data_IF_920172843393
#
_entry.id   IF_920172843393
#
_cell.length_a   1.000
_cell.length_b   1.000
_cell.length_c   1.000
_cell.angle_alpha   90.00
_cell.angle_beta   90.00
_cell.angle_gamma   90.00
#
_symmetry.space_group_name_H-M   'P 1'
#
loop_
_entity.id
_entity.type
_entity.pdbx_description
1 polymer ?
#
# COMPACT_ATOMS: atom_id res chain seq x y z
N UNK A 1 2.97 -30.55 29.19
CA UNK A 1 2.18 -29.54 29.32
C UNK A 1 2.47 -28.39 27.85
N UNK A 2 1.84 -28.64 27.23
CA UNK A 2 1.82 -27.91 25.70
C UNK A 2 1.81 -25.92 26.25
N UNK A 3 2.83 -25.29 26.21
CA UNK A 3 2.67 -23.88 25.95
C UNK A 3 1.75 -23.71 24.81
N UNK A 4 0.64 -23.43 25.38
CA UNK A 4 -0.52 -22.81 25.22
C UNK A 4 -0.70 -21.17 25.87
N UNK A 5 -0.05 -20.13 25.48
CA UNK A 5 -0.45 -18.84 25.64
C UNK A 5 0.27 -17.51 25.65
N UNK A 6 1.38 -17.69 24.78
CA UNK A 6 2.21 -16.64 23.98
C UNK A 6 0.93 -16.16 22.77
N UNK A 7 -0.12 -15.40 23.25
CA UNK A 7 -0.94 -14.65 22.27
C UNK A 7 0.05 -13.45 21.65
N UNK A 8 0.59 -13.96 20.68
CA UNK A 8 1.69 -12.26 20.23
C UNK A 8 0.49 -11.17 20.67
N UNK A 9 1.37 -9.88 20.90
CA UNK A 9 0.87 -8.53 21.67
C UNK A 9 0.66 -8.18 20.15
N UNK A 10 -0.13 -8.31 19.15
CA UNK A 10 -0.27 -7.27 17.97
C UNK A 10 -1.80 -6.38 18.48
N UNK A 11 -0.74 -5.15 18.92
CA UNK A 11 -1.44 -4.01 19.26
C UNK A 11 -2.29 -3.93 17.70
N UNK A 12 -3.30 -3.29 18.07
CA UNK A 12 -4.63 -2.94 16.66
C UNK A 12 -3.97 -1.74 16.37
N UNK A 13 -2.70 -0.93 16.94
CA UNK A 13 -2.46 -0.07 15.86
C UNK A 13 -1.39 -0.71 14.89
N UNK A 14 -0.95 -2.04 15.26
CA UNK A 14 -0.07 -2.51 14.20
C UNK A 14 0.30 -3.01 13.52
N UNK A 15 -1.49 -3.18 12.76
CA UNK A 15 -1.47 -3.97 11.73
C UNK A 15 -1.55 -2.70 10.51
N UNK A 16 -1.87 -1.95 10.31
CA UNK A 16 -2.09 -0.60 9.60
C UNK A 16 -0.55 0.00 9.39
N UNK A 17 0.09 0.21 10.45
CA UNK A 17 2.04 -0.01 10.48
C UNK A 17 2.52 -0.42 9.80
N UNK A 18 1.92 -2.03 9.29
CA UNK A 18 2.65 -3.07 8.64
C UNK A 18 2.00 -3.26 7.42
N UNK A 19 1.11 -2.96 7.23
CA UNK A 19 0.59 -2.96 6.28
C UNK A 19 1.28 -1.71 4.87
N UNK A 20 1.18 -0.43 5.78
CA UNK A 20 1.75 1.25 5.35
C UNK A 20 3.42 0.65 5.03
N UNK A 21 4.08 0.12 5.82
CA UNK A 21 5.49 -0.20 5.58
C UNK A 21 5.15 -1.25 4.40
N UNK A 22 4.50 -2.52 4.26
CA UNK A 22 4.82 -2.89 2.78
C UNK A 22 4.19 -2.28 1.71
N UNK A 23 3.73 -1.15 2.05
CA UNK A 23 2.99 -0.76 0.50
C UNK A 23 4.31 0.50 0.12
N UNK A 24 4.85 1.14 0.93
CA UNK A 24 6.26 1.75 0.72
C UNK A 24 7.40 1.46 0.38
N UNK A 25 7.26 0.30 0.81
CA UNK A 25 8.73 -0.33 0.31
C UNK A 25 8.61 -1.22 -1.10
N UNK A 26 7.04 -1.64 -1.12
CA UNK A 26 7.19 -2.08 -2.89
C UNK A 26 7.34 -0.93 -3.89
N UNK A 27 8.02 -1.53 -4.58
CA UNK A 27 8.08 -0.86 -6.09
C UNK A 27 7.69 -1.50 -6.76
N UNK A 28 6.50 -0.96 -7.43
CA UNK A 28 5.43 -1.73 -8.44
C UNK A 28 6.39 -1.87 -10.25
N UNK A 29 6.31 -3.07 -10.07
CA UNK A 29 7.23 -3.32 -12.05
C UNK A 29 6.15 -2.84 -13.18
N UNK A 30 4.99 -3.23 -12.83
CA UNK A 30 4.00 -2.91 -14.10
C UNK A 30 2.36 -2.38 -13.35
N UNK A 31 1.47 -1.98 -14.63
CA UNK A 31 -0.08 -1.40 -14.16
C UNK A 31 -0.69 -2.02 -13.30
N UNK A 32 -0.53 -3.49 -13.26
CA UNK A 32 -1.32 -4.21 -12.11
C UNK A 32 -1.22 -3.93 -11.15
N UNK A 33 0.26 -4.15 -10.77
CA UNK A 33 1.21 -3.87 -9.52
C UNK A 33 0.81 -2.43 -9.29
N UNK A 34 1.10 -1.35 -10.09
CA UNK A 34 0.79 0.04 -9.37
C UNK A 34 -1.31 0.15 -9.08
N UNK A 35 -1.73 -0.30 -9.90
CA UNK A 35 -2.88 -0.73 -9.40
C UNK A 35 -3.59 -1.07 -8.08
N UNK A 36 -2.94 -2.42 -7.94
CA UNK A 36 -3.41 -3.14 -6.69
C UNK A 36 -2.36 -2.10 -5.47
N UNK A 37 -1.00 -2.04 -5.33
CA UNK A 37 -0.65 -1.32 -4.30
C UNK A 37 -1.36 0.78 -4.22
N UNK A 38 -1.83 0.90 -5.30
CA UNK A 38 -3.02 2.36 -5.55
C UNK A 38 -4.51 1.68 -4.58
N UNK A 39 -4.91 0.39 -4.92
CA UNK A 39 -6.13 0.22 -4.26
C UNK A 39 -5.84 -0.14 -2.57
N UNK A 40 -4.50 -0.75 -2.58
CA UNK A 40 -4.27 -1.02 -1.12
C UNK A 40 -3.96 0.45 0.01
N UNK A 41 -3.58 1.11 -0.94
CA UNK A 41 -3.33 2.15 -0.07
C UNK A 41 -4.48 3.06 0.26
N UNK A 42 -6.04 2.80 -0.69
CA UNK A 42 -6.60 3.53 -0.12
C UNK A 42 -7.92 2.90 0.59
N UNK A 43 -7.18 1.25 1.16
CA UNK A 43 -7.92 0.45 1.88
C UNK A 43 -7.74 0.82 3.35
N UNK A 44 -5.79 1.11 3.28
CA UNK A 44 -5.86 1.35 4.62
C UNK A 44 -5.96 3.06 4.91
N UNK A 45 -6.53 3.89 4.34
CA UNK A 45 -7.07 5.50 4.49
C UNK A 45 -8.18 5.24 4.94
N UNK A 46 -8.87 4.22 4.12
CA UNK A 46 -10.46 4.24 4.50
C UNK A 46 -10.85 3.44 5.34
N UNK A 47 -10.09 2.24 6.34
CA UNK A 47 -10.00 1.73 7.75
C UNK A 47 -9.62 3.04 8.82
N UNK A 48 -8.13 4.06 8.82
CA UNK A 48 -8.71 5.14 9.32
C UNK A 48 -9.88 5.97 9.69
N UNK A 49 -10.49 6.32 8.18
CA UNK A 49 -11.75 7.16 8.18
C UNK A 49 -12.82 5.82 9.09
N UNK A 50 -12.83 5.12 8.96
CA UNK A 50 -14.07 4.11 9.65
C UNK A 50 -13.70 4.24 10.94
N UNK A 51 -12.29 3.91 11.30
CA UNK A 51 -11.80 3.70 12.80
C UNK A 51 -12.10 5.59 13.66
N UNK A 52 -11.74 6.50 12.85
CA UNK A 52 -12.04 8.07 13.11
C UNK A 52 -13.41 8.06 13.42
N UNK A 53 -14.45 7.69 12.52
CA UNK A 53 -15.67 7.87 12.66
C UNK A 53 -16.13 7.18 14.07
N UNK A 54 -15.93 5.84 14.12
CA UNK A 54 -16.15 4.92 15.66
C UNK A 54 -15.59 5.60 16.91
N UNK A 55 -14.50 6.22 16.88
CA UNK A 55 -13.85 7.47 17.39
C UNK A 55 -15.06 8.30 18.28
N UNK A 56 -15.79 8.81 17.04
CA UNK A 56 -16.94 9.92 17.84
C UNK A 56 -18.17 9.48 18.41
N UNK A 57 -18.11 8.16 18.18
CA UNK A 57 -19.35 7.67 18.86
C UNK A 57 -18.74 7.38 20.57
N UNK A 58 -19.47 8.00 21.60
CA UNK A 58 -19.39 8.13 22.90
C UNK A 58 -19.50 6.28 23.31
N UNK A 59 -18.59 6.17 23.94
CA UNK A 59 -18.42 5.08 24.07
C UNK A 59 -19.13 4.91 25.93
N UNK A 60 -20.53 4.76 26.06
CA UNK A 60 -20.80 4.24 27.10
C UNK A 60 -20.36 3.03 28.09
N UNK A 61 -19.84 3.23 29.83
CA UNK A 61 -19.39 1.88 30.46
C UNK A 61 -20.17 0.79 30.16
N UNK A 62 -20.96 0.89 29.40
CA UNK A 62 -21.82 -0.67 29.32
C UNK A 62 -21.63 -1.03 28.41
N UNK A 63 -21.02 -0.83 26.84
CA UNK A 63 -20.66 -1.36 25.58
C UNK A 63 -19.48 -1.19 25.42
N UNK A 64 -18.42 -1.12 26.44
CA UNK A 64 -16.88 -1.62 26.09
C UNK A 64 -16.93 -2.78 26.42
N UNK A 65 -16.85 -3.68 25.24
CA UNK A 65 -16.32 -5.45 24.93
C UNK A 65 -15.14 -5.59 24.85
N UNK A 66 -14.47 -4.74 25.89
CA UNK A 66 -12.96 -5.05 26.00
C UNK A 66 -12.12 -5.22 24.66
N UNK A 67 -10.78 -5.84 24.88
CA UNK A 67 -9.56 -6.09 24.35
C UNK A 67 -10.23 -6.60 22.73
N UNK A 68 -10.72 -7.81 23.19
CA UNK A 68 -11.40 -9.14 22.56
C UNK A 68 -12.33 -8.31 21.24
N UNK A 69 -13.47 -7.39 21.69
CA UNK A 69 -14.39 -6.60 20.82
C UNK A 69 -13.10 -5.97 19.82
N UNK A 70 -12.09 -5.05 20.14
CA UNK A 70 -11.41 -4.15 19.66
C UNK A 70 -10.29 -4.80 18.51
N UNK A 71 -10.00 -6.11 18.62
CA UNK A 71 -9.37 -7.12 17.85
C UNK A 71 -10.62 -7.46 16.69
N UNK A 72 -11.57 -7.73 17.08
CA UNK A 72 -12.31 -8.41 16.13
C UNK A 72 -12.70 -7.21 15.00
N UNK A 73 -13.56 -6.12 15.92
CA UNK A 73 -13.68 -4.61 15.74
C UNK A 73 -12.58 -4.77 13.99
N UNK A 74 -11.01 -4.26 14.48
CA UNK A 74 -10.22 -3.46 13.38
C UNK A 74 -10.31 -4.50 12.65
N UNK A 75 -9.92 -6.29 12.54
CA UNK A 75 -10.12 -6.89 11.49
C UNK A 75 -11.49 -6.55 10.67
N UNK A 76 -12.71 -6.40 10.85
CA UNK A 76 -14.29 -5.82 10.58
C UNK A 76 -13.54 -4.80 9.54
N UNK A 77 -13.38 -3.69 9.62
CA UNK A 77 -12.92 -2.27 9.64
C UNK A 77 -11.83 -2.40 8.85
N UNK A 78 -11.00 -3.38 8.58
CA UNK A 78 -10.20 -3.94 7.61
C UNK A 78 -10.97 -4.66 6.52
N UNK A 79 -11.41 -5.57 6.82
CA UNK A 79 -12.55 -5.99 5.23
C UNK A 79 -13.60 -5.51 4.73
N UNK A 80 -14.12 -4.08 5.91
CA UNK A 80 -15.10 -2.97 5.38
C UNK A 80 -13.59 -2.14 4.22
N UNK A 81 -12.78 -1.91 4.40
CA UNK A 81 -12.01 -0.83 4.18
C UNK A 81 -11.30 -1.50 2.94
N UNK A 82 -11.22 -2.39 2.76
CA UNK A 82 -10.29 -3.27 1.36
C UNK A 82 -11.43 -3.40 0.68
N UNK A 83 -13.13 -3.66 0.69
CA UNK A 83 -14.43 -3.86 0.27
C UNK A 83 -14.79 -2.43 -0.47
N UNK A 84 -14.18 -1.15 0.05
CA UNK A 84 -14.95 0.11 -0.29
C UNK A 84 -13.67 0.60 -1.24
N UNK A 85 -12.66 0.23 -0.96
CA UNK A 85 -11.47 0.40 -2.21
C UNK A 85 -11.56 -0.33 -3.15
N UNK A 86 -12.02 -1.40 -2.99
CA UNK A 86 -12.33 -2.32 -4.64
C UNK A 86 -13.46 -1.58 -4.94
N UNK A 87 -14.43 -0.99 -4.83
CA UNK A 87 -15.67 0.07 -5.15
C UNK A 87 -14.92 1.32 -5.76
N UNK A 88 -13.97 1.59 -5.92
CA UNK A 88 -13.31 3.02 -6.19
C UNK A 88 -14.29 4.21 -5.94
N UNK A 89 -14.14 4.18 -4.38
CA UNK A 89 -15.60 4.95 -3.79
C UNK A 89 -15.10 6.40 -3.49
N UNK A 90 -13.43 6.39 -3.71
CA UNK A 90 -12.70 8.25 -3.50
C UNK A 90 -12.41 8.20 -4.32
N UNK A 91 -12.00 7.67 -5.35
CA UNK A 91 -11.08 8.27 -6.52
C UNK A 91 -9.49 8.75 -6.04
N UNK A 92 -9.37 8.26 -4.97
CA UNK A 92 -8.04 8.20 -4.36
C UNK A 92 -7.18 7.49 -4.94
N UNK A 93 -7.32 5.73 -5.09
CA UNK A 93 -6.77 4.86 -5.71
C UNK A 93 -5.84 5.46 -7.29
N UNK A 94 -7.01 5.82 -8.12
CA UNK A 94 -7.02 6.55 -9.74
C UNK A 94 -5.84 7.65 -9.43
N UNK A 95 -5.81 8.56 -8.06
CA UNK A 95 -4.87 9.77 -8.35
C UNK A 95 -3.43 9.00 -7.38
N UNK A 96 -3.81 8.39 -7.03
CA UNK A 96 -2.69 7.17 -6.81
C UNK A 96 -1.52 7.05 -7.71
N UNK A 97 -2.32 6.26 -8.62
CA UNK A 97 -2.27 5.20 -9.77
C UNK A 97 -1.51 6.08 -10.94
N UNK A 98 -1.93 7.34 -10.90
CA UNK A 98 -1.73 8.29 -11.88
C UNK A 98 -0.28 9.02 -11.41
N UNK A 99 0.21 9.09 -9.97
CA UNK A 99 1.20 9.72 -9.67
C UNK A 99 2.44 8.33 -9.55
N UNK A 100 1.82 7.01 -9.33
CA UNK A 100 3.02 6.32 -9.55
C UNK A 100 3.30 5.55 -10.80
N UNK A 101 2.32 5.94 -12.01
CA UNK A 101 2.64 5.93 -12.99
C UNK A 101 3.63 6.84 -13.57
N UNK A 102 3.41 7.89 -13.28
CA UNK A 102 4.23 9.05 -13.87
C UNK A 102 5.65 8.78 -13.23
N UNK A 103 5.44 8.78 -12.50
CA UNK A 103 7.09 8.01 -11.41
C UNK A 103 7.55 7.27 -12.69
N UNK A 104 7.14 6.27 -12.08
CA UNK A 104 7.74 4.98 -13.46
C UNK A 104 7.95 5.24 -14.99
N UNK A 105 7.48 5.99 -15.59
CA UNK A 105 7.39 6.56 -16.65
C UNK A 105 8.87 7.92 -16.83
N UNK A 106 8.68 8.41 -15.59
CA UNK A 106 9.69 9.42 -15.70
C UNK A 106 11.04 8.98 -15.34
N UNK A 107 11.22 7.67 -14.85
CA UNK A 107 12.44 7.05 -14.84
C UNK A 107 13.39 6.07 -16.11
N UNK A 108 11.84 6.07 -16.88
CA UNK A 108 11.99 5.43 -18.13
C UNK A 108 13.42 5.96 -19.35
N UNK A 109 12.78 7.32 -19.18
CA UNK A 109 13.49 7.85 -20.32
C UNK A 109 14.93 8.31 -20.20
N UNK A 110 15.16 8.84 -18.53
CA UNK A 110 16.62 8.72 -18.68
C UNK A 110 17.82 7.19 -19.34
N UNK A 111 16.93 6.54 -19.09
CA UNK A 111 17.45 4.64 -19.13
C UNK A 111 17.95 4.56 -20.86
N UNK A 112 17.12 4.61 -21.37
CA UNK A 112 16.48 4.24 -22.36
C UNK A 112 18.00 5.07 -23.70
N UNK A 113 17.71 6.49 -22.96
CA UNK A 113 18.72 7.68 -23.58
C UNK A 113 20.26 6.95 -23.10
N UNK A 114 20.07 6.65 -22.32
CA UNK A 114 21.46 5.98 -21.93
C UNK A 114 22.01 4.78 -22.62
N UNK A 115 21.10 3.78 -22.86
CA UNK A 115 21.08 2.65 -23.14
C UNK A 115 21.66 2.80 -24.54
N UNK A 116 21.01 3.71 -25.35
CA UNK A 116 20.92 4.30 -26.87
C UNK A 116 22.35 4.68 -27.41
N UNK A 117 22.65 5.68 -25.84
CA UNK A 117 23.94 6.24 -25.87
C UNK A 117 25.34 5.62 -26.06
N UNK A 118 25.17 4.74 -24.75
CA UNK A 118 26.05 3.46 -25.15
C UNK A 118 26.31 2.68 -26.20
N UNK A 119 25.26 1.95 -26.89
CA UNK A 119 24.98 1.21 -27.61
C UNK A 119 25.65 2.31 -29.35
N UNK A 120 25.50 3.45 -29.29
CA UNK A 120 26.20 4.19 -30.08
C UNK A 120 27.38 4.17 -30.22
N UNK A 121 27.86 4.33 -28.93
CA UNK A 121 29.49 4.73 -28.55
C UNK A 121 30.45 3.46 -29.13
N UNK A 122 29.92 2.20 -28.47
CA UNK A 122 30.48 1.32 -28.62
C UNK A 122 30.70 0.58 -30.46
N UNK A 123 29.32 1.13 -30.66
CA UNK A 123 29.78 1.33 -32.54
C UNK A 123 30.63 2.26 -33.51
N UNK A 124 31.23 3.32 -32.99
CA UNK A 124 32.48 4.19 -33.37
C UNK A 124 33.25 3.56 -33.16
N UNK A 125 33.72 2.92 -31.75
CA UNK A 125 34.65 3.15 -31.39
C UNK A 125 35.27 1.36 -32.19
N UNK A 126 34.50 0.48 -32.41
CA UNK A 126 34.90 -1.15 -33.34
C UNK A 126 34.66 -0.47 -34.67
N UNK A 127 34.54 0.46 -35.62
CA UNK A 127 34.84 1.29 -36.85
C UNK A 127 36.10 1.90 -37.22
N UNK A 128 36.92 2.21 -35.92
CA UNK A 128 37.93 2.89 -35.92
C UNK A 128 38.96 2.09 -35.48
N UNK A 129 38.61 1.21 -35.03
CA UNK A 129 39.93 0.15 -35.02
C UNK A 129 40.17 -0.73 -36.33
N UNK A 130 39.77 -0.72 -37.47
CA UNK A 130 40.02 -1.83 -38.64
C UNK A 130 40.35 -0.74 -39.68
#
# INVERSE_FOLDING_TARGET
MSDIGSIPKVSVNDLNAQRFTEVKEKVPQDTEEVKKLSKEFESIFMEIVLKSMRETVDKSSLTDGGNGEQIFQSMLDTEYAKNLANQDMTGLSSSIEGHLTRLMEGGGKINEVQKAAGRAQYKQQMNEER
#
